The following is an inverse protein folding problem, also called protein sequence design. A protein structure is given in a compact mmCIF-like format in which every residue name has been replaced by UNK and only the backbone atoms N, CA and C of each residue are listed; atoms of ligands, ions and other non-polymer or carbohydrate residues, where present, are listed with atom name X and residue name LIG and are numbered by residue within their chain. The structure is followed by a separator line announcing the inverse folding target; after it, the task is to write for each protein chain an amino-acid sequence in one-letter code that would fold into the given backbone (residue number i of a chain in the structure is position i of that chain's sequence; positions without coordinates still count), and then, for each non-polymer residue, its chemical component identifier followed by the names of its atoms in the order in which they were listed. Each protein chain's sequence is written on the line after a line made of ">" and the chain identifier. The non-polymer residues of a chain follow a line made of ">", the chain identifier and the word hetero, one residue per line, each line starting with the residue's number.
data_IF_646341744678
#
_entry.id   IF_646341744678
#
_cell.length_a   1.000
_cell.length_b   1.000
_cell.length_c   1.000
_cell.angle_alpha   90.00
_cell.angle_beta   90.00
_cell.angle_gamma   90.00
#
_symmetry.space_group_name_H-M   'P 1'
#
loop_
_entity.id
_entity.type
_entity.pdbx_description
1 polymer ?
#
# COMPACT_ATOMS: atom_id res chain seq x y z
N UNK A 1 14.64 -18.64 17.62
CA UNK A 1 15.61 -17.75 17.36
C UNK A 1 15.68 -16.38 16.49
N UNK A 2 15.25 -17.10 15.61
CA UNK A 2 14.94 -15.86 14.55
C UNK A 2 13.84 -14.74 14.47
N UNK A 3 12.57 -15.70 15.24
CA UNK A 3 11.50 -15.24 14.74
C UNK A 3 11.54 -14.03 16.27
N UNK A 4 11.81 -13.88 17.22
CA UNK A 4 12.35 -13.04 18.33
C UNK A 4 12.93 -11.48 17.63
N UNK A 5 13.80 -11.77 16.46
CA UNK A 5 14.59 -10.40 15.99
C UNK A 5 13.78 -9.70 15.18
N UNK A 6 13.02 -10.43 14.20
CA UNK A 6 11.88 -9.87 13.36
C UNK A 6 10.75 -9.13 13.97
N UNK A 7 10.20 -9.41 15.25
CA UNK A 7 8.99 -8.69 16.34
C UNK A 7 10.00 -7.55 17.09
N UNK A 8 11.35 -7.67 17.03
CA UNK A 8 11.80 -6.60 18.02
C UNK A 8 12.00 -5.30 17.20
N UNK A 9 12.55 -5.89 15.80
CA UNK A 9 12.65 -4.13 14.65
C UNK A 9 11.66 -4.03 14.47
N UNK A 10 10.54 -4.51 14.55
CA UNK A 10 9.35 -3.80 13.94
C UNK A 10 8.75 -2.87 15.15
N UNK A 11 8.79 -2.79 16.00
CA UNK A 11 8.31 -2.15 17.44
C UNK A 11 8.81 -1.06 17.89
N UNK A 12 9.68 -0.45 17.06
CA UNK A 12 10.13 0.96 17.13
C UNK A 12 9.67 1.95 16.14
N UNK A 13 8.13 2.05 15.58
CA UNK A 13 7.99 3.11 14.94
C UNK A 13 6.58 3.34 15.87
N UNK A 14 6.54 4.88 16.89
CA UNK A 14 5.94 5.33 17.28
C UNK A 14 5.51 6.43 16.26
N UNK A 15 4.11 6.52 15.79
CA UNK A 15 3.77 7.92 15.18
C UNK A 15 3.84 9.05 16.25
N UNK A 16 4.79 10.11 15.85
CA UNK A 16 5.16 11.43 16.27
C UNK A 16 3.37 12.05 16.62
N UNK A 17 3.44 12.16 17.86
CA UNK A 17 1.82 12.57 18.02
C UNK A 17 2.34 14.72 17.88
N UNK A 18 1.87 14.97 16.70
CA UNK A 18 1.43 16.23 16.41
C UNK A 18 1.06 17.33 17.70
N UNK A 19 1.72 17.91 18.63
CA UNK A 19 1.45 18.66 19.39
C UNK A 19 0.81 19.78 18.67
N UNK A 20 -0.62 20.47 18.93
CA UNK A 20 -1.40 21.33 18.57
C UNK A 20 -0.85 22.84 19.39
N UNK A 21 -0.17 23.81 18.86
CA UNK A 21 0.57 24.59 19.75
C UNK A 21 -0.65 25.98 19.73
N UNK A 22 -1.39 26.14 20.70
CA UNK A 22 -2.13 27.67 20.85
C UNK A 22 -1.34 28.84 20.54
N UNK A 23 -2.24 29.56 19.61
CA UNK A 23 -2.24 30.52 19.76
C UNK A 23 -2.16 31.42 20.68
N UNK A 24 -1.44 32.57 20.81
CA UNK A 24 -1.29 33.80 21.75
C UNK A 24 -1.28 34.96 20.84
N UNK A 25 -1.85 36.15 20.85
CA UNK A 25 -2.22 37.66 20.85
C UNK A 25 -1.39 38.15 21.69
N UNK A 26 -0.62 39.43 21.04
CA UNK A 26 -0.37 40.70 21.05
C UNK A 26 0.55 41.07 22.22
N UNK A 27 1.35 41.86 22.48
CA UNK A 27 1.87 42.48 23.53
C UNK A 27 3.17 43.23 23.77
N UNK A 28 3.42 44.43 23.04
CA UNK A 28 4.07 45.53 23.13
C UNK A 28 5.71 44.74 23.86
N UNK A 29 6.95 45.73 23.62
CA UNK A 29 7.60 46.68 23.94
C UNK A 29 8.55 46.46 24.14
N UNK A 30 9.39 47.67 22.74
CA UNK A 30 10.86 47.59 22.83
C UNK A 30 11.45 48.31 23.80
N UNK A 31 13.00 47.38 24.06
CA UNK A 31 13.93 47.85 24.97
C UNK A 31 15.37 47.83 24.33
N UNK A 32 15.83 48.85 23.59
CA UNK A 32 17.04 48.75 22.83
C UNK A 32 17.74 48.74 23.97
N UNK A 33 18.69 47.80 24.34
CA UNK A 33 19.98 47.90 24.71
C UNK A 33 21.26 47.56 24.02
N UNK A 34 21.93 48.66 24.03
CA UNK A 34 23.28 49.04 23.86
C UNK A 34 23.83 47.96 24.40
N UNK A 35 24.90 47.06 23.30
CA UNK A 35 25.77 46.44 23.42
C UNK A 35 27.13 47.19 23.93
N UNK A 36 27.54 47.25 24.98
CA UNK A 36 28.96 47.77 25.74
C UNK A 36 29.67 46.84 25.39
N UNK A 37 30.88 46.82 24.46
CA UNK A 37 32.27 45.88 24.82
C UNK A 37 33.04 46.44 26.01
N UNK A 38 33.10 44.95 27.04
CA UNK A 38 34.20 44.85 27.83
C UNK A 38 35.22 44.26 27.37
N UNK A 39 36.54 44.68 28.03
CA UNK A 39 37.44 43.56 27.78
C UNK A 39 37.70 43.00 29.03
N UNK A 40 37.73 41.88 28.88
CA UNK A 40 38.28 40.86 30.18
C UNK A 40 37.74 40.06 30.06
N UNK A 41 37.30 39.32 28.86
CA UNK A 41 36.92 37.73 28.56
C UNK A 41 38.05 36.30 28.14
N UNK A 42 39.23 37.36 28.56
CA UNK A 42 40.60 36.52 28.40
C UNK A 42 40.93 35.18 29.66
N UNK A 43 40.52 34.88 30.93
CA UNK A 43 40.91 34.54 31.93
C UNK A 43 40.08 33.67 32.30
N UNK A 44 38.99 32.98 32.50
CA UNK A 44 37.99 31.72 32.90
C UNK A 44 37.30 30.84 32.36
N UNK A 45 38.26 29.83 31.49
CA UNK A 45 37.67 28.75 31.02
C UNK A 45 38.89 27.94 30.34
N UNK A 46 39.94 27.80 31.01
CA UNK A 46 41.06 26.71 30.74
C UNK A 46 40.70 25.92 31.96
N UNK A 47 39.40 25.19 32.43
CA UNK A 47 38.93 24.23 33.06
C UNK A 47 37.75 23.56 31.77
N UNK A 48 38.48 22.81 30.95
CA UNK A 48 37.57 21.47 30.21
C UNK A 48 38.74 21.38 29.75
N UNK A 49 39.68 19.64 30.95
CA UNK A 49 39.94 18.83 30.53
C UNK A 49 39.85 18.55 29.25
N UNK A 50 41.98 18.64 28.64
CA UNK A 50 42.28 17.74 28.17
C UNK A 50 42.44 16.45 28.30
N UNK A 51 41.74 15.49 27.93
CA UNK A 51 41.34 14.38 27.63
C UNK A 51 42.66 13.69 26.50
N UNK A 52 43.83 13.56 27.11
CA UNK A 52 44.87 12.82 26.74
C UNK A 52 44.75 12.04 24.97
N UNK A 53 44.63 12.76 23.97
CA UNK A 53 44.28 11.66 22.53
C UNK A 53 45.53 11.71 22.39
N UNK A 54 47.12 10.43 23.07
CA UNK A 54 47.84 10.86 22.27
C UNK A 54 48.21 9.27 23.13
N UNK A 55 48.66 8.35 22.16
CA UNK A 55 49.65 7.51 21.56
C UNK A 55 48.77 5.79 21.54
N UNK A 56 48.88 5.54 20.15
CA UNK A 56 48.85 4.30 19.05
C UNK A 56 48.81 4.69 17.78
N UNK A 57 50.00 5.45 17.72
CA UNK A 57 50.61 5.60 15.79
C UNK A 57 51.82 5.06 15.92
N UNK A 58 51.76 4.02 17.01
CA UNK A 58 53.23 2.72 16.56
C UNK A 58 52.94 2.23 14.98
N UNK A 59 53.86 1.69 14.54
CA UNK A 59 53.55 1.38 13.08
C UNK A 59 53.39 -0.15 13.34
N UNK A 60 52.17 -0.50 13.37
CA UNK A 60 51.50 -1.91 13.50
C UNK A 60 51.48 -2.39 11.81
N UNK A 61 52.21 -3.12 11.54
CA UNK A 61 51.43 -4.12 10.54
C UNK A 61 50.68 -5.02 10.65
N UNK A 62 49.00 -4.67 9.84
CA UNK A 62 48.27 -4.88 10.71
C UNK A 62 47.85 -6.28 10.18
N UNK A 63 47.89 -6.99 11.46
CA UNK A 63 47.11 -8.54 11.79
C UNK A 63 45.84 -8.08 11.65
N UNK A 64 45.31 -9.86 11.00
CA UNK A 64 43.96 -9.84 10.72
C UNK A 64 43.64 -10.30 12.18
N UNK A 65 42.42 -9.64 12.93
CA UNK A 65 41.95 -10.41 14.06
C UNK A 65 41.24 -11.64 14.11
N UNK A 66 41.05 -12.58 14.45
CA UNK A 66 40.62 -13.64 14.62
C UNK A 66 39.14 -13.04 15.15
N UNK A 67 39.07 -11.81 15.71
CA UNK A 67 37.51 -11.68 15.63
C UNK A 67 37.08 -11.19 14.33
N UNK A 68 37.69 -10.36 13.16
CA UNK A 68 37.33 -10.05 12.55
C UNK A 68 36.97 -10.86 11.40
N UNK A 69 37.52 -12.02 11.22
CA UNK A 69 36.90 -13.05 10.06
C UNK A 69 35.74 -13.94 10.37
N UNK A 70 35.48 -14.14 12.19
CA UNK A 70 34.46 -14.71 12.86
C UNK A 70 33.31 -13.56 12.66
N UNK A 71 33.07 -12.26 12.66
CA UNK A 71 32.32 -11.79 12.44
C UNK A 71 31.61 -11.51 11.11
N UNK A 72 32.78 -11.63 10.34
CA UNK A 72 32.50 -11.57 9.09
C UNK A 72 31.49 -12.79 8.23
N UNK A 73 32.44 -14.20 9.18
CA UNK A 73 31.32 -15.32 8.62
C UNK A 73 29.82 -15.10 9.22
N UNK A 74 29.82 -14.76 10.39
CA UNK A 74 28.52 -14.54 10.82
C UNK A 74 28.07 -14.13 10.21
N UNK A 75 27.61 -12.29 9.53
CA UNK A 75 27.53 -11.00 8.55
C UNK A 75 26.69 -11.98 7.42
N UNK A 76 28.21 -12.40 6.96
CA UNK A 76 27.55 -13.47 5.21
C UNK A 76 26.73 -14.42 5.43
N UNK A 77 26.60 -15.25 6.96
CA UNK A 77 25.59 -16.24 7.06
C UNK A 77 24.38 -15.83 7.39
N UNK A 78 24.08 -14.67 7.80
CA UNK A 78 22.61 -13.89 8.33
C UNK A 78 22.34 -12.99 7.02
N UNK A 79 23.39 -12.78 5.87
CA UNK A 79 23.02 -12.58 4.84
C UNK A 79 22.19 -13.53 4.27
N UNK A 80 23.14 -14.60 3.51
CA UNK A 80 22.32 -15.71 2.84
C UNK A 80 20.99 -16.01 2.94
N UNK A 81 20.53 -16.08 4.67
CA UNK A 81 19.81 -16.54 4.90
C UNK A 81 18.16 -15.62 4.65
N UNK A 82 18.60 -14.29 4.77
CA UNK A 82 17.82 -13.43 4.62
C UNK A 82 17.45 -13.42 3.33
N UNK A 83 18.49 -13.29 2.00
CA UNK A 83 18.43 -13.48 0.47
C UNK A 83 17.34 -14.46 0.53
N UNK A 84 17.47 -15.44 0.80
CA UNK A 84 16.98 -17.12 0.76
C UNK A 84 15.69 -16.78 0.79
N UNK A 85 15.12 -16.35 1.76
CA UNK A 85 13.93 -16.07 2.62
C UNK A 85 13.19 -14.75 1.52
N UNK A 86 13.97 -13.72 0.68
CA UNK A 86 13.45 -12.53 0.24
C UNK A 86 12.55 -13.41 -0.97
N UNK A 87 13.76 -14.14 -1.41
CA UNK A 87 13.35 -15.07 -2.61
C UNK A 87 11.91 -15.55 -2.35
N UNK A 88 12.18 -16.45 -1.63
CA UNK A 88 10.48 -17.68 -0.90
C UNK A 88 9.51 -16.46 -0.84
N UNK A 89 9.43 -15.12 -0.46
CA UNK A 89 8.25 -14.16 -0.58
C UNK A 89 8.19 -14.13 -2.20
N UNK A 90 9.39 -13.81 -2.55
CA UNK A 90 9.17 -13.03 -3.96
C UNK A 90 8.10 -14.22 -5.33
N UNK A 91 8.35 -15.57 -4.41
CA UNK A 91 7.78 -16.65 -5.53
C UNK A 91 6.62 -17.15 -5.03
N UNK A 92 5.75 -16.68 -3.79
CA UNK A 92 4.66 -16.55 -3.50
C UNK A 92 3.86 -15.85 -3.41
N UNK A 93 4.40 -14.26 -4.06
CA UNK A 93 3.78 -12.96 -4.13
C UNK A 93 3.51 -13.24 -5.59
N UNK A 94 4.69 -13.66 -6.40
CA UNK A 94 4.33 -13.76 -8.05
C UNK A 94 3.23 -14.96 -8.42
N UNK A 95 2.85 -16.33 -7.28
CA UNK A 95 1.99 -16.83 -7.68
C UNK A 95 -0.06 -16.36 -7.64
N UNK A 96 0.39 -15.43 -6.36
CA UNK A 96 -1.00 -15.00 -5.78
C UNK A 96 -0.86 -13.38 -6.95
N UNK A 97 -0.50 -12.92 -7.88
CA UNK A 97 -0.28 -11.96 -8.61
C UNK A 97 -0.83 -12.61 -9.68
N UNK A 98 -0.62 -13.81 -10.17
CA UNK A 98 -1.02 -14.47 -11.47
C UNK A 98 -2.81 -14.94 -10.96
N UNK A 99 -2.63 -15.41 -10.21
CA UNK A 99 -4.38 -15.92 -9.94
C UNK A 99 -4.98 -14.65 -9.59
N UNK A 100 -4.51 -13.52 -9.21
CA UNK A 100 -5.57 -11.96 -9.49
C UNK A 100 -5.69 -11.61 -10.90
N UNK A 101 -4.64 -11.60 -11.37
CA UNK A 101 -4.50 -11.53 -12.65
C UNK A 101 -5.44 -12.44 -13.85
N UNK A 102 -5.46 -13.69 -13.36
CA UNK A 102 -6.37 -14.91 -14.45
C UNK A 102 -7.88 -13.71 -13.84
N UNK A 103 -8.26 -14.03 -12.31
CA UNK A 103 -9.49 -13.79 -12.16
C UNK A 103 -9.91 -12.56 -12.86
N UNK A 104 -8.49 -11.46 -12.84
CA UNK A 104 -9.35 -10.14 -13.71
C UNK A 104 -10.11 -10.43 -15.02
N UNK A 105 -8.94 -11.24 -15.55
CA UNK A 105 -9.18 -11.90 -17.14
C UNK A 105 -10.29 -12.48 -17.31
N UNK A 106 -10.94 -13.31 -16.78
CA UNK A 106 -12.00 -14.05 -16.49
C UNK A 106 -13.32 -13.05 -16.13
N UNK A 107 -12.89 -12.40 -14.94
CA UNK A 107 -14.02 -11.33 -15.19
C UNK A 107 -14.84 -10.04 -16.28
N UNK A 108 -13.26 -10.09 -17.07
CA UNK A 108 -13.58 -9.40 -18.29
C UNK A 108 -13.98 -9.79 -18.90
N UNK A 109 -13.66 -11.30 -19.46
CA UNK A 109 -14.30 -12.23 -21.11
C UNK A 109 -16.10 -12.37 -20.27
N UNK A 110 -16.09 -12.68 -18.95
CA UNK A 110 -17.43 -12.50 -18.79
C UNK A 110 -18.72 -11.08 -18.76
N UNK A 111 -17.64 -10.38 -18.70
CA UNK A 111 -18.51 -8.65 -18.77
C UNK A 111 -18.03 -8.50 -20.34
N UNK A 112 -17.32 -9.07 -20.81
CA UNK A 112 -17.46 -8.63 -22.66
C UNK A 112 -18.48 -9.77 -23.08
N UNK A 113 -18.62 -10.91 -22.90
CA UNK A 113 -19.64 -12.02 -22.79
C UNK A 113 -21.20 -10.68 -23.13
N UNK A 114 -21.24 -10.23 -21.74
CA UNK A 114 -22.70 -9.31 -21.88
C UNK A 114 -22.45 -8.04 -22.16
N UNK A 115 -21.34 -7.60 -22.58
CA UNK A 115 -21.28 -6.28 -23.63
C UNK A 115 -22.10 -6.73 -24.95
N UNK A 116 -21.50 -7.94 -25.38
CA UNK A 116 -21.91 -8.75 -26.49
C UNK A 116 -23.37 -8.71 -26.72
N UNK A 117 -23.54 -9.19 -25.58
CA UNK A 117 -25.30 -10.14 -25.84
C UNK A 117 -26.57 -9.22 -26.22
N UNK A 118 -27.18 -9.39 -27.02
CA UNK A 118 -28.30 -8.55 -26.84
C UNK A 118 -29.07 -8.13 -26.18
N UNK A 119 -30.05 -7.04 -26.36
CA UNK A 119 -31.44 -6.93 -25.11
C UNK A 119 -32.58 -7.66 -24.69
N UNK A 120 -32.50 -8.42 -24.95
CA UNK A 120 -33.14 -9.84 -24.96
C UNK A 120 -32.47 -11.13 -24.22
N UNK A 121 -30.87 -11.34 -23.53
CA UNK A 121 -30.05 -12.16 -23.53
C UNK A 121 -29.67 -12.14 -22.39
N UNK A 122 -29.23 -10.79 -21.43
CA UNK A 122 -29.31 -10.39 -20.12
C UNK A 122 -29.67 -10.94 -19.19
N UNK A 123 -29.36 -12.24 -18.98
CA UNK A 123 -29.62 -12.74 -17.53
C UNK A 123 -28.25 -12.98 -16.67
N UNK A 124 -29.08 -12.35 -15.14
CA UNK A 124 -27.71 -12.57 -14.29
C UNK A 124 -27.16 -14.71 -14.18
N UNK A 125 -26.23 -14.65 -14.23
CA UNK A 125 -25.94 -15.89 -14.55
C UNK A 125 -24.88 -16.31 -13.44
N UNK A 126 -24.39 -17.91 -12.78
CA UNK A 126 -23.47 -17.73 -12.20
C UNK A 126 -22.99 -19.34 -12.53
N UNK A 127 -21.93 -19.62 -12.23
CA UNK A 127 -20.85 -20.97 -12.13
C UNK A 127 -19.68 -21.05 -12.05
N UNK A 128 -18.39 -22.34 -12.42
CA UNK A 128 -17.35 -21.93 -12.30
C UNK A 128 -16.61 -22.71 -13.48
N UNK A 129 -15.23 -22.19 -13.41
CA UNK A 129 -14.71 -22.87 -14.68
C UNK A 129 -13.51 -23.88 -14.04
N UNK A 130 -13.06 -24.81 -14.23
CA UNK A 130 -12.74 -25.80 -14.20
C UNK A 130 -11.40 -25.45 -13.19
N UNK A 131 -10.69 -24.59 -13.41
CA UNK A 131 -9.66 -24.36 -12.48
C UNK A 131 -9.77 -23.56 -11.17
N UNK A 132 -10.76 -24.02 -10.37
CA UNK A 132 -11.36 -23.49 -9.23
C UNK A 132 -11.98 -22.26 -9.02
N UNK A 133 -12.20 -21.29 -9.83
CA UNK A 133 -12.63 -20.02 -9.98
C UNK A 133 -14.50 -20.72 -10.03
N UNK A 134 -14.69 -19.32 -9.42
CA UNK A 134 -16.30 -19.49 -9.27
C UNK A 134 -16.69 -18.05 -9.87
N UNK A 135 -17.86 -17.81 -10.44
CA UNK A 135 -17.72 -16.75 -11.39
C UNK A 135 -19.65 -16.39 -10.73
N UNK A 136 -19.85 -15.20 -10.89
CA UNK A 136 -21.55 -14.42 -10.87
C UNK A 136 -21.22 -13.17 -11.93
N UNK A 137 -22.35 -13.00 -12.82
CA UNK A 137 -23.20 -12.07 -13.49
C UNK A 137 -24.20 -11.15 -12.64
N UNK A 138 -23.95 -9.99 -12.97
CA UNK A 138 -25.40 -9.66 -12.24
C UNK A 138 -25.86 -8.08 -13.36
N UNK A 139 -27.27 -7.96 -13.26
CA UNK A 139 -27.49 -6.74 -14.31
C UNK A 139 -28.55 -6.18 -13.66
N UNK A 140 -28.17 -4.90 -13.16
CA UNK A 140 -28.91 -4.24 -12.53
C UNK A 140 -29.44 -2.35 -12.93
N UNK A 141 -30.78 -2.02 -13.13
CA UNK A 141 -30.81 -0.80 -13.56
C UNK A 141 -29.99 0.55 -13.00
N UNK A 142 -29.36 1.15 -13.10
CA UNK A 142 -28.58 1.86 -13.06
C UNK A 142 -29.71 3.70 -13.11
N UNK A 143 -30.20 4.04 -11.60
CA UNK A 143 -30.35 5.40 -12.03
C UNK A 143 -29.42 6.13 -11.50
N UNK A 144 -29.42 7.27 -12.56
CA UNK A 144 -28.80 8.33 -12.24
C UNK A 144 -29.35 9.65 -11.33
N UNK A 145 -28.47 9.94 -10.08
CA UNK A 145 -29.10 10.49 -8.71
C UNK A 145 -29.67 11.90 -9.09
N UNK A 146 -29.12 12.80 -10.33
CA UNK A 146 -28.97 13.93 -10.48
C UNK A 146 -29.38 14.46 -11.76
N UNK A 147 -30.28 14.21 -12.37
CA UNK A 147 -30.54 14.77 -13.44
C UNK A 147 -31.74 15.31 -13.27
N UNK A 148 -32.33 17.02 -13.72
CA UNK A 148 -33.18 17.83 -14.37
C UNK A 148 -33.93 17.27 -15.27
N UNK A 149 -34.62 16.06 -15.03
CA UNK A 149 -35.19 15.60 -16.65
C UNK A 149 -35.78 14.40 -15.97
N UNK A 150 -36.67 14.18 -15.48
CA UNK A 150 -37.36 12.68 -15.28
C UNK A 150 -38.07 12.61 -16.28
N UNK A 151 -38.61 13.38 -16.80
CA UNK A 151 -40.07 13.74 -17.77
C UNK A 151 -38.97 13.15 -19.16
N UNK A 152 -37.48 13.66 -19.15
CA UNK A 152 -36.78 13.64 -20.66
C UNK A 152 -36.76 11.86 -20.56
N UNK A 153 -35.99 11.20 -19.19
CA UNK A 153 -35.85 9.50 -19.42
C UNK A 153 -37.34 8.61 -19.55
N UNK A 154 -38.40 9.16 -19.53
CA UNK A 154 -39.57 8.22 -19.52
C UNK A 154 -40.00 8.30 -20.83
N UNK A 155 -39.56 9.26 -21.90
CA UNK A 155 -39.31 9.84 -23.51
C UNK A 155 -38.56 9.00 -23.94
N UNK A 156 -37.26 9.09 -23.70
CA UNK A 156 -35.98 7.79 -23.95
C UNK A 156 -36.88 6.42 -24.41
N UNK A 157 -36.16 5.91 -25.30
CA UNK A 157 -36.28 4.53 -26.01
C UNK A 157 -35.08 3.37 -24.92
N UNK A 158 -34.18 4.27 -24.34
CA UNK A 158 -33.61 3.23 -23.89
C UNK A 158 -32.83 3.87 -22.08
N UNK A 159 -32.82 2.63 -21.37
CA UNK A 159 -32.22 2.52 -19.94
C UNK A 159 -30.89 2.41 -19.61
N UNK A 160 -30.58 2.97 -18.62
CA UNK A 160 -28.84 2.58 -18.54
C UNK A 160 -29.03 1.32 -17.33
N UNK A 161 -28.08 0.38 -18.09
CA UNK A 161 -27.83 -0.71 -16.94
C UNK A 161 -26.52 -1.02 -16.78
N UNK A 162 -26.13 -1.44 -14.99
CA UNK A 162 -25.02 -1.65 -14.93
C UNK A 162 -24.63 -3.31 -15.29
N UNK A 163 -23.72 -3.75 -15.64
CA UNK A 163 -23.65 -4.91 -16.08
C UNK A 163 -22.07 -5.24 -14.87
N UNK A 164 -22.42 -6.15 -13.67
CA UNK A 164 -21.09 -6.42 -13.24
C UNK A 164 -21.19 -7.91 -12.95
N UNK A 165 -19.98 -8.02 -13.36
CA UNK A 165 -19.21 -9.27 -13.28
C UNK A 165 -17.87 -9.82 -12.38
N UNK A 166 -18.46 -10.69 -11.91
CA UNK A 166 -17.54 -11.28 -10.09
C UNK A 166 -17.00 -12.59 -10.05
N UNK A 167 -15.75 -12.49 -10.00
CA UNK A 167 -14.63 -13.48 -9.76
C UNK A 167 -14.19 -14.30 -8.55
N UNK A 168 -14.84 -14.56 -8.35
CA UNK A 168 -13.59 -15.59 -6.61
C UNK A 168 -12.95 -16.73 -6.69
N UNK A 169 -12.02 -17.00 -5.80
CA UNK A 169 -11.14 -18.36 -6.01
C UNK A 169 -10.53 -17.90 -4.34
N UNK A 170 -10.35 -19.49 -4.08
CA UNK A 170 -9.45 -19.86 -2.76
C UNK A 170 -8.04 -19.27 -3.01
N UNK A 171 -7.37 -18.89 -2.14
CA UNK A 171 -5.67 -18.12 -1.75
C UNK A 171 -5.40 -18.83 -0.36
N UNK A 172 -5.14 -19.70 -0.64
CA UNK A 172 -4.76 -20.78 0.89
C UNK A 172 -5.98 -20.93 1.46
N UNK A 173 -6.14 -20.39 2.64
CA UNK A 173 -7.30 -20.38 3.64
C UNK A 173 -8.15 -19.09 3.41
N UNK A 174 -7.92 -18.10 2.48
CA UNK A 174 -8.64 -17.22 2.57
C UNK A 174 -9.45 -17.10 1.09
N UNK A 175 -10.72 -16.90 1.22
CA UNK A 175 -11.50 -16.53 -0.23
C UNK A 175 -11.17 -15.59 -0.81
N UNK A 176 -10.42 -15.05 -2.18
CA UNK A 176 -10.70 -14.02 -2.45
C UNK A 176 -11.26 -13.54 -3.70
N UNK A 177 -11.91 -12.13 -4.14
CA UNK A 177 -12.83 -11.66 -5.24
C UNK A 177 -11.97 -11.01 -5.69
N UNK A 178 -12.48 -11.06 -7.00
CA UNK A 178 -12.43 -10.00 -7.51
C UNK A 178 -13.45 -8.73 -8.76
N UNK A 179 -14.09 -7.97 -8.67
CA UNK A 179 -15.55 -7.55 -9.70
C UNK A 179 -14.91 -6.40 -10.36
N UNK A 180 -15.98 -6.33 -11.54
CA UNK A 180 -15.76 -5.93 -12.19
C UNK A 180 -17.41 -5.46 -12.47
N UNK A 181 -17.25 -3.89 -13.01
CA UNK A 181 -18.75 -3.26 -13.37
C UNK A 181 -18.20 -2.15 -14.70
N UNK A 182 -19.59 -2.31 -15.40
CA UNK A 182 -19.39 -1.24 -16.62
C UNK A 182 -21.10 -1.10 -17.16
N UNK A 183 -21.43 0.16 -17.27
CA UNK A 183 -22.86 0.74 -17.36
C UNK A 183 -22.70 0.40 -19.29
N UNK A 184 -23.82 -0.35 -19.77
CA UNK A 184 -24.61 -0.44 -20.90
C UNK A 184 -25.83 0.61 -21.03
N UNK A 185 -26.04 1.06 -22.45
CA UNK A 185 -27.18 1.37 -22.94
C UNK A 185 -27.77 0.33 -23.27
N UNK A 186 -29.17 0.21 -23.00
CA UNK A 186 -30.05 -0.74 -23.54
C UNK A 186 -31.60 -0.35 -23.74
N UNK A 187 -32.73 -0.77 -24.59
CA UNK A 187 -33.38 -0.17 -24.72
C UNK A 187 -34.85 -0.89 -24.09
N UNK A 188 -35.61 -0.01 -23.69
CA UNK A 188 -36.54 -0.06 -22.38
C UNK A 188 -37.37 -1.05 -22.82
N UNK A 189 -37.79 -1.40 -24.22
CA UNK A 189 -39.32 -2.45 -24.27
C UNK A 189 -38.34 -4.15 -24.23
N UNK A 190 -37.29 -4.21 -23.88
CA UNK A 190 -36.80 -5.35 -24.25
C UNK A 190 -36.44 -6.36 -23.07
N UNK A 191 -36.08 -5.97 -21.93
CA UNK A 191 -35.88 -6.75 -20.43
C UNK A 191 -37.27 -6.80 -19.72
N UNK A 192 -37.94 -6.22 -19.38
CA UNK A 192 -39.14 -6.63 -18.47
C UNK A 192 -40.25 -7.51 -18.74
N UNK A 193 -39.73 -8.53 -19.21
CA UNK A 193 -40.69 -9.60 -19.83
C UNK A 193 -39.44 -11.22 -19.36
N UNK A 194 -38.56 -10.98 -19.09
CA UNK A 194 -38.70 -12.32 -18.35
C UNK A 194 -37.97 -12.21 -17.29
#
# INVERSE_FOLDING_TARGET
>A
MVTVFVRWFFMQTEPATVARLPLWTNGIAGMKLRLRSLPGVCTLLKIVSRHNQSGFLRGQTPGFTLLEVLIAVVILGLSVTTILQQFSVALRGGSASQDTCRAVLYAKQKLEELKTAEAGELASESGSFDDGFAWETRIEPYTLAELPGEEVAEQLRYELVQLTARVSWQSGVQQKRVELSTLKLVKKKEWEQS
#
